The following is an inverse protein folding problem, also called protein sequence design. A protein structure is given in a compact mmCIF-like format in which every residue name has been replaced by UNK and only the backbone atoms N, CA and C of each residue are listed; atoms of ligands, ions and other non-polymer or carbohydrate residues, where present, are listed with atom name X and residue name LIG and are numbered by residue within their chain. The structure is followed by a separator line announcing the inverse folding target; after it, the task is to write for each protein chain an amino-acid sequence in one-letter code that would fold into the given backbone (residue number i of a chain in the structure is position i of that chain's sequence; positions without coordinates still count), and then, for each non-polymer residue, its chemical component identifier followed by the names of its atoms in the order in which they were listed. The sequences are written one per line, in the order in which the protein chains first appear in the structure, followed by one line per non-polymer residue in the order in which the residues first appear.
data_IF_508718737350
#
_entry.id   IF_508718737350
#
_cell.length_a   1.000
_cell.length_b   1.000
_cell.length_c   1.000
_cell.angle_alpha   90.00
_cell.angle_beta   90.00
_cell.angle_gamma   90.00
#
_symmetry.space_group_name_H-M   'P 1'
#
loop_
_entity.id
_entity.type
_entity.pdbx_description
1 polymer ?
#
# COMPACT_ATOMS: atom_id res chain seq x y z
N UNK A 1 -22.34 -0.96 -20.32
CA UNK A 1 -22.38 -1.21 -22.15
C UNK A 1 -22.39 -2.81 -22.30
N UNK A 2 -24.00 -3.38 -21.90
CA UNK A 2 -23.96 -5.21 -22.24
C UNK A 2 -24.56 -5.08 -23.07
N UNK A 3 -25.43 -4.25 -24.10
CA UNK A 3 -26.26 -4.65 -25.18
C UNK A 3 -25.53 -4.82 -26.31
N UNK A 4 -24.28 -4.28 -26.13
CA UNK A 4 -23.80 -4.36 -27.39
C UNK A 4 -23.08 -6.26 -28.04
N UNK A 5 -22.75 -6.63 -26.61
CA UNK A 5 -22.76 -7.79 -26.99
C UNK A 5 -23.77 -8.93 -26.37
N UNK A 6 -24.48 -8.46 -25.75
CA UNK A 6 -25.77 -9.83 -25.18
C UNK A 6 -27.32 -9.12 -26.62
N UNK A 7 -27.14 -8.39 -27.36
CA UNK A 7 -28.31 -8.02 -27.94
C UNK A 7 -29.48 -9.02 -28.10
N UNK A 8 -29.51 -9.89 -28.27
CA UNK A 8 -30.48 -11.06 -28.98
C UNK A 8 -30.64 -11.89 -27.60
N UNK A 9 -30.23 -11.60 -26.30
CA UNK A 9 -30.57 -12.29 -25.11
C UNK A 9 -30.75 -11.03 -24.11
N UNK A 10 -31.48 -11.67 -23.18
CA UNK A 10 -32.15 -10.66 -21.94
C UNK A 10 -30.59 -11.07 -20.46
N UNK A 11 -30.01 -10.43 -20.57
CA UNK A 11 -29.24 -10.39 -19.51
C UNK A 11 -29.28 -10.33 -18.25
N UNK A 12 -29.31 -10.65 -16.80
CA UNK A 12 -29.43 -10.93 -15.76
C UNK A 12 -28.51 -9.89 -14.80
N UNK A 13 -29.07 -8.92 -14.49
CA UNK A 13 -28.08 -8.30 -13.81
C UNK A 13 -27.92 -7.93 -12.26
N UNK A 14 -27.21 -8.17 -11.82
CA UNK A 14 -26.57 -8.12 -10.32
C UNK A 14 -26.95 -6.88 -9.62
N UNK A 15 -27.10 -6.50 -8.33
CA UNK A 15 -27.02 -5.68 -7.63
C UNK A 15 -25.23 -5.22 -7.78
N UNK A 16 -25.38 -3.48 -8.42
CA UNK A 16 -23.79 -2.78 -8.16
C UNK A 16 -23.11 -2.83 -7.15
N UNK A 17 -22.20 -2.83 -7.00
CA UNK A 17 -21.45 -2.88 -5.73
C UNK A 17 -20.17 -1.66 -6.13
N UNK A 18 -20.23 -0.80 -5.33
CA UNK A 18 -19.29 0.62 -5.54
C UNK A 18 -17.66 0.27 -5.07
N UNK A 19 -17.69 0.47 -6.06
CA UNK A 19 -15.85 0.33 -6.62
C UNK A 19 -15.12 1.98 -6.38
N UNK A 20 -14.00 1.45 -5.23
CA UNK A 20 -13.49 2.27 -4.70
C UNK A 20 -12.01 2.48 -4.62
N UNK A 21 -11.01 3.08 -4.44
CA UNK A 21 -9.74 2.62 -4.31
C UNK A 21 -9.36 1.95 -2.92
N UNK A 22 -8.54 1.12 -3.36
CA UNK A 22 -8.29 -0.02 -1.71
C UNK A 22 -6.51 -0.35 -1.75
N UNK A 23 -6.14 -0.29 -0.87
CA UNK A 23 -4.58 -0.61 -0.50
C UNK A 23 -4.32 -1.26 0.66
N UNK A 24 -3.99 -2.07 0.84
CA UNK A 24 -3.46 -2.71 1.95
C UNK A 24 -2.37 -1.84 2.98
N UNK A 25 -1.56 -1.67 2.43
CA UNK A 25 -0.82 -1.06 2.91
C UNK A 25 -0.91 0.34 4.08
N UNK A 26 -0.27 0.20 5.42
CA UNK A 26 -0.61 0.80 6.80
C UNK A 26 0.96 1.17 7.11
N UNK A 27 1.39 2.09 8.56
CA UNK A 27 2.21 2.13 8.98
C UNK A 27 2.72 1.51 9.97
N UNK A 28 2.00 0.44 10.76
CA UNK A 28 2.07 -0.75 11.29
C UNK A 28 2.70 -1.78 10.43
N UNK A 29 2.32 -2.06 9.35
CA UNK A 29 2.46 -2.80 8.20
C UNK A 29 4.18 -2.39 7.82
N UNK A 30 4.64 -1.19 7.48
CA UNK A 30 5.86 -0.62 7.05
C UNK A 30 7.39 -1.08 8.67
N UNK A 31 6.41 -0.72 9.73
CA UNK A 31 7.58 -1.18 10.40
C UNK A 31 7.75 -2.50 10.79
N UNK A 32 6.64 -3.15 10.55
CA UNK A 32 7.08 -4.59 10.49
C UNK A 32 7.68 -5.09 9.58
N UNK A 33 7.83 -4.74 8.36
CA UNK A 33 8.62 -4.78 7.31
C UNK A 33 10.05 -4.26 7.73
N UNK A 34 10.31 -3.19 8.21
CA UNK A 34 11.86 -3.02 8.50
C UNK A 34 12.27 -3.26 9.68
N UNK A 35 11.57 -4.07 10.71
CA UNK A 35 12.21 -4.88 11.74
C UNK A 35 12.35 -6.45 11.29
N UNK A 36 12.40 -7.02 9.96
CA UNK A 36 12.83 -7.88 9.16
C UNK A 36 14.43 -7.19 8.48
N UNK A 37 14.72 -6.31 8.54
CA UNK A 37 16.02 -6.22 7.83
C UNK A 37 17.05 -6.41 8.65
N UNK A 38 16.54 -6.31 10.15
CA UNK A 38 17.55 -6.33 11.19
C UNK A 38 18.22 -4.91 11.67
N UNK A 39 18.41 -4.78 12.40
CA UNK A 39 18.78 -3.71 13.64
C UNK A 39 19.70 -2.76 12.56
N UNK A 40 21.15 -3.31 12.46
CA UNK A 40 21.96 -2.85 12.32
C UNK A 40 21.77 -2.08 10.67
N UNK A 41 20.73 -2.79 9.75
CA UNK A 41 20.52 -2.50 8.45
C UNK A 41 19.88 -0.90 8.64
N UNK A 42 18.81 -0.98 9.46
CA UNK A 42 17.73 0.23 10.00
C UNK A 42 18.49 1.34 10.70
N UNK A 43 19.59 0.75 11.73
CA UNK A 43 20.71 2.18 12.31
C UNK A 43 21.36 2.90 11.28
N UNK A 44 22.15 2.05 10.35
CA UNK A 44 22.58 2.75 9.49
C UNK A 44 21.60 3.35 8.61
N UNK A 45 20.60 2.86 8.16
CA UNK A 45 19.61 3.84 7.44
C UNK A 45 19.37 5.20 7.69
N UNK A 46 19.04 4.70 9.21
CA UNK A 46 18.81 6.64 10.10
C UNK A 46 19.70 7.25 10.26
N UNK A 47 21.15 6.75 10.05
CA UNK A 47 22.47 7.96 10.32
C UNK A 47 22.60 7.95 8.73
N UNK A 48 22.31 7.65 8.11
CA UNK A 48 22.59 7.92 6.61
C UNK A 48 21.68 9.44 6.06
N UNK A 49 20.31 9.65 7.24
CA UNK A 49 19.39 10.38 6.73
C UNK A 49 18.61 11.18 7.86
N UNK A 50 19.83 11.40 8.49
CA UNK A 50 19.60 12.37 9.39
C UNK A 50 18.60 12.53 10.49
N UNK A 51 18.50 10.58 10.76
CA UNK A 51 17.43 10.39 11.62
C UNK A 51 16.03 9.94 11.25
N UNK A 52 15.85 9.68 9.79
CA UNK A 52 14.74 9.60 8.85
C UNK A 52 14.81 8.94 8.49
N UNK A 53 13.88 7.67 7.98
CA UNK A 53 13.62 6.60 6.55
C UNK A 53 12.11 6.52 6.03
N UNK A 54 12.65 7.37 4.63
CA UNK A 54 11.13 7.61 3.86
C UNK A 54 10.92 6.02 2.99
N UNK A 55 9.63 5.45 3.53
CA UNK A 55 9.40 4.40 2.79
C UNK A 55 8.13 4.94 1.75
N UNK A 56 8.42 4.65 0.52
CA UNK A 56 6.99 5.07 -0.51
C UNK A 56 6.01 3.41 -0.85
N UNK A 57 4.99 3.33 -0.44
CA UNK A 57 4.35 2.21 -1.07
C UNK A 57 4.48 2.03 -2.76
N UNK A 58 4.91 1.07 -3.17
CA UNK A 58 4.72 0.35 -4.85
C UNK A 58 3.25 0.61 -5.24
N UNK A 59 2.65 0.48 -4.50
CA UNK A 59 1.17 0.55 -4.62
C UNK A 59 0.42 1.11 -4.66
N UNK A 60 0.11 2.01 -3.78
CA UNK A 60 -0.48 3.49 -3.84
C UNK A 60 0.31 4.63 -3.73
N UNK A 61 1.57 4.12 -3.51
CA UNK A 61 2.54 5.71 -3.36
C UNK A 61 2.35 6.51 -2.30
N UNK A 62 1.42 6.00 -1.42
CA UNK A 62 1.47 6.30 0.23
C UNK A 62 2.73 6.45 0.29
N UNK A 63 3.36 7.89 1.64
CA UNK A 63 4.83 8.06 1.91
C UNK A 63 4.33 7.89 3.53
N UNK A 64 5.96 6.87 3.98
CA UNK A 64 5.51 6.82 5.22
C UNK A 64 6.77 7.61 5.64
N UNK A 65 7.27 8.21 6.50
CA UNK A 65 8.43 8.68 7.50
C UNK A 65 8.57 8.00 8.47
N UNK A 66 9.50 7.73 8.68
CA UNK A 66 10.00 6.78 10.27
C UNK A 66 11.20 7.52 10.86
N UNK A 67 10.78 6.90 12.37
CA UNK A 67 12.15 7.72 13.08
C UNK A 67 12.88 6.23 13.50
N UNK A 68 13.50 6.83 14.48
CA UNK A 68 14.20 5.85 15.47
C UNK A 68 13.64 5.34 16.70
N UNK A 69 12.20 6.26 16.90
CA UNK A 69 11.08 5.22 18.06
C UNK A 69 10.54 4.26 16.86
N UNK A 70 10.05 4.55 15.74
CA UNK A 70 9.40 3.74 14.80
C UNK A 70 9.98 2.24 14.41
N UNK A 71 11.57 2.31 14.68
CA UNK A 71 12.41 1.53 13.93
C UNK A 71 12.72 0.37 14.77
#
# INVERSE_FOLDING_TARGET
MLHRLYHEEQPRLFAARALGFGCSCSRARVEAMLSTLGRAEVEAALAARDGEIEVICEFCAARYTLDAVDA
#
